data_IF_002064068062
#
_entry.id   IF_002064068062
#
_cell.length_a   1.000
_cell.length_b   1.000
_cell.length_c   1.000
_cell.angle_alpha   90.00
_cell.angle_beta   90.00
_cell.angle_gamma   90.00
#
_symmetry.space_group_name_H-M   'P 1'
#
loop_
_entity.id
_entity.type
_entity.pdbx_description
1 polymer ?
#
# COMPACT_ATOMS: atom_id res chain seq x y z
N UNK A 1 -36.22 47.19 8.42
CA UNK A 1 -35.43 46.73 9.97
C UNK A 1 -34.66 45.25 9.06
N UNK A 2 -33.36 45.32 9.87
CA UNK A 2 -31.84 43.98 9.01
C UNK A 2 -32.37 43.45 9.80
N UNK A 3 -31.74 42.20 9.67
CA UNK A 3 -31.76 40.61 10.03
C UNK A 3 -30.36 40.06 9.20
N UNK A 4 -29.30 40.82 9.75
CA UNK A 4 -28.37 40.15 9.31
C UNK A 4 -27.54 38.99 9.64
N UNK A 5 -26.77 38.37 9.07
CA UNK A 5 -25.49 37.92 9.19
C UNK A 5 -25.22 37.36 10.35
N UNK A 6 -25.66 35.54 10.47
CA UNK A 6 -25.03 34.66 11.35
C UNK A 6 -25.14 33.28 11.19
N UNK A 7 -24.37 32.25 9.90
CA UNK A 7 -23.97 31.34 9.72
C UNK A 7 -22.86 31.17 8.81
N UNK A 8 -21.68 32.49 9.47
CA UNK A 8 -20.14 32.11 8.70
C UNK A 8 -19.25 32.04 9.89
N UNK A 9 -19.14 30.83 10.58
CA UNK A 9 -18.25 30.98 11.65
C UNK A 9 -17.72 29.30 12.00
N UNK A 10 -17.16 28.74 11.60
CA UNK A 10 -16.60 27.68 12.26
C UNK A 10 -16.76 25.89 11.51
N UNK A 11 -16.19 26.10 10.57
CA UNK A 11 -15.12 24.91 9.97
C UNK A 11 -13.42 24.31 9.59
N UNK A 12 -12.75 24.62 10.79
CA UNK A 12 -11.11 24.54 11.26
C UNK A 12 -10.62 23.30 10.22
N UNK A 13 -9.88 23.13 10.05
CA UNK A 13 -9.26 22.12 9.19
C UNK A 13 -8.93 20.61 10.10
N UNK A 14 -9.96 19.89 9.61
CA UNK A 14 -9.55 18.33 10.30
C UNK A 14 -8.58 17.60 9.42
N UNK A 15 -7.72 18.09 8.12
CA UNK A 15 -7.39 17.35 7.33
C UNK A 15 -5.84 17.37 7.83
N UNK A 16 -5.50 18.05 8.44
CA UNK A 16 -3.82 18.26 8.81
C UNK A 16 -3.34 17.57 9.77
N UNK A 17 -4.49 16.69 10.92
CA UNK A 17 -3.85 15.85 12.08
C UNK A 17 -3.27 14.13 10.91
N UNK A 18 -4.04 13.82 9.60
CA UNK A 18 -3.08 12.79 9.26
C UNK A 18 -1.37 12.47 8.92
N UNK A 19 -0.91 13.81 8.77
CA UNK A 19 0.30 14.09 8.09
C UNK A 19 1.41 14.21 9.56
N UNK A 20 0.95 14.68 10.45
CA UNK A 20 1.59 14.78 11.79
C UNK A 20 1.91 13.13 12.50
N UNK A 21 1.05 12.37 12.40
CA UNK A 21 1.42 11.30 12.97
C UNK A 21 1.80 10.19 12.61
N UNK A 22 2.68 10.26 11.41
CA UNK A 22 3.57 9.43 10.47
C UNK A 22 5.32 9.80 11.05
N UNK A 23 5.53 10.94 11.39
CA UNK A 23 6.61 11.52 11.69
C UNK A 23 6.79 11.36 13.58
N UNK A 24 6.08 11.26 14.37
CA UNK A 24 6.02 11.07 15.89
C UNK A 24 6.61 9.68 16.54
N UNK A 25 6.89 8.72 15.94
CA UNK A 25 6.66 7.35 16.14
C UNK A 25 8.57 7.05 15.62
N UNK A 26 9.13 7.51 16.63
CA UNK A 26 10.79 7.16 16.84
C UNK A 26 12.03 7.63 15.56
N UNK A 27 12.56 8.33 15.35
CA UNK A 27 13.60 7.99 15.00
C UNK A 27 15.02 7.36 15.37
N UNK A 28 14.89 6.04 14.84
CA UNK A 28 16.21 5.20 14.50
C UNK A 28 17.18 5.20 13.86
N UNK A 29 18.15 5.56 13.73
CA UNK A 29 19.64 5.60 12.80
C UNK A 29 19.68 4.03 12.04
N UNK A 30 19.26 3.38 11.15
CA UNK A 30 19.62 2.45 10.25
C UNK A 30 20.80 2.46 9.79
N UNK A 31 21.40 1.11 10.72
CA UNK A 31 22.78 1.16 9.41
C UNK A 31 22.93 -0.32 8.98
N UNK A 32 23.42 -0.13 7.77
CA UNK A 32 23.01 -1.00 6.71
C UNK A 32 24.26 -2.39 6.70
N UNK A 33 24.10 -3.34 7.57
CA UNK A 33 24.92 -4.39 7.87
C UNK A 33 24.47 -5.29 8.46
N UNK A 34 24.75 -6.50 8.23
CA UNK A 34 23.29 -7.50 8.41
C UNK A 34 22.99 -7.97 9.54
N UNK A 35 22.08 -8.80 9.63
CA UNK A 35 21.24 -8.90 10.82
C UNK A 35 22.00 -9.33 12.02
N UNK A 36 22.35 -8.97 12.99
CA UNK A 36 22.79 -9.45 14.34
C UNK A 36 21.85 -9.82 14.74
N UNK A 37 21.86 -10.84 15.36
CA UNK A 37 20.89 -11.82 16.15
C UNK A 37 20.79 -10.89 17.78
N UNK A 38 19.24 -11.25 17.90
CA UNK A 38 18.43 -10.70 18.40
C UNK A 38 18.61 -10.96 20.01
N UNK A 39 19.50 -10.21 20.76
CA UNK A 39 20.12 -10.34 21.55
C UNK A 39 20.71 -9.82 22.86
N UNK A 40 19.72 -8.38 22.83
CA UNK A 40 19.93 -7.02 23.74
C UNK A 40 18.24 -7.18 24.71
N UNK A 41 18.28 -7.85 25.34
CA UNK A 41 17.44 -7.99 26.65
C UNK A 41 17.96 -9.17 27.94
N UNK A 42 18.85 -8.57 28.15
CA UNK A 42 19.90 -9.73 29.23
C UNK A 42 19.43 -9.45 30.86
N UNK A 43 18.05 -9.57 30.87
CA UNK A 43 17.10 -10.10 32.24
C UNK A 43 15.98 -10.71 32.28
N UNK A 44 15.51 -11.07 30.99
CA UNK A 44 14.38 -12.12 30.87
C UNK A 44 14.87 -13.36 30.46
N UNK A 45 14.93 -14.45 31.23
CA UNK A 45 14.88 -16.06 30.60
C UNK A 45 13.69 -16.13 30.19
N UNK A 46 13.59 -16.16 28.91
CA UNK A 46 12.64 -17.33 27.87
C UNK A 46 12.12 -18.67 28.65
N UNK A 47 10.96 -18.70 29.15
CA UNK A 47 10.00 -19.55 29.71
C UNK A 47 10.02 -20.98 29.31
N UNK A 48 10.38 -20.77 27.99
CA UNK A 48 10.84 -22.41 27.21
C UNK A 48 11.90 -22.95 26.79
N UNK A 49 12.90 -22.96 27.58
CA UNK A 49 14.39 -23.76 27.60
C UNK A 49 14.13 -25.08 28.72
N UNK A 50 13.29 -25.09 29.58
CA UNK A 50 13.11 -26.03 30.69
C UNK A 50 12.77 -27.15 30.16
N UNK A 51 12.86 -27.75 29.07
CA UNK A 51 12.31 -29.20 28.77
C UNK A 51 14.02 -30.18 28.84
N UNK A 52 13.87 -30.76 30.12
CA UNK A 52 14.84 -31.99 29.91
C UNK A 52 16.15 -32.41 29.21
N UNK A 53 17.02 -32.09 30.08
CA UNK A 53 18.43 -32.70 29.92
C UNK A 53 18.12 -34.31 30.58
N UNK A 54 18.11 -34.70 29.59
CA UNK A 54 18.20 -36.44 29.56
C UNK A 54 19.37 -37.16 30.82
N UNK A 55 18.88 -37.90 31.99
CA UNK A 55 19.62 -37.87 32.78
C UNK A 55 20.73 -39.12 32.48
N UNK A 56 21.49 -38.53 32.16
CA UNK A 56 22.96 -40.13 31.90
C UNK A 56 23.72 -40.70 33.05
N UNK A 57 23.86 -41.53 32.92
CA UNK A 57 24.32 -42.46 34.13
C UNK A 57 25.68 -42.29 34.65
N UNK A 58 25.16 -41.67 35.70
CA UNK A 58 26.58 -41.18 36.68
C UNK A 58 25.36 -40.31 38.03
N UNK A 59 25.20 -40.71 39.39
CA UNK A 59 25.04 -40.97 40.71
C UNK A 59 24.16 -41.57 41.15
N UNK A 60 24.94 -43.09 41.69
CA UNK A 60 24.08 -43.94 42.30
C UNK A 60 24.14 -43.50 43.63
N UNK A 61 23.61 -43.42 45.21
CA UNK A 61 23.95 -44.18 45.96
C UNK A 61 22.44 -45.36 46.34
N UNK A 62 23.65 -46.13 47.02
CA UNK A 62 23.42 -47.89 47.51
C UNK A 62 22.25 -48.02 48.30
N UNK A 63 21.47 -49.40 48.47
CA UNK A 63 20.02 -49.67 49.15
C UNK A 63 20.58 -50.10 50.64
N UNK A 64 18.75 -49.93 50.87
CA UNK A 64 18.43 -51.14 52.20
C UNK A 64 16.73 -50.45 52.66
N UNK A 65 16.44 -51.96 53.32
CA UNK A 65 14.61 -52.06 52.89
C UNK A 65 13.76 -51.72 53.67
N UNK A 66 12.60 -52.33 53.45
CA UNK A 66 11.54 -53.01 53.41
C UNK A 66 10.53 -51.75 54.95
N UNK A 67 9.23 -51.46 54.84
CA UNK A 67 8.25 -51.96 55.66
C UNK A 67 6.64 -51.31 55.18
N UNK A 68 5.72 -51.81 54.72
CA UNK A 68 4.44 -51.83 54.66
C UNK A 68 3.68 -50.72 55.31
N UNK A 69 2.61 -49.77 54.67
CA UNK A 69 1.63 -50.42 54.68
C UNK A 69 0.46 -49.37 53.65
N UNK A 70 -0.47 -50.47 52.65
CA UNK A 70 -2.10 -50.17 52.99
C UNK A 70 -2.35 -48.62 52.05
N UNK A 71 -2.91 -48.99 51.11
CA UNK A 71 -4.07 -48.88 50.58
C UNK A 71 -4.41 -48.62 49.14
N UNK A 72 -5.71 -49.81 48.18
CA UNK A 72 -6.30 -49.95 47.57
C UNK A 72 -6.26 -48.49 46.53
N UNK A 73 -6.48 -49.00 44.99
CA UNK A 73 -7.27 -49.99 44.31
C UNK A 73 -7.09 -50.05 42.63
N UNK A 74 -6.42 -50.71 41.76
CA UNK A 74 -6.94 -51.81 40.88
C UNK A 74 -7.92 -51.09 39.82
N UNK A 75 -7.80 -51.53 38.83
CA UNK A 75 -6.85 -51.95 37.66
C UNK A 75 -7.54 -51.67 36.32
N UNK A 76 -6.86 -51.29 35.33
CA UNK A 76 -6.25 -51.64 34.01
C UNK A 76 -7.33 -52.87 33.46
N UNK A 77 -7.52 -52.64 32.21
CA UNK A 77 -7.90 -53.08 30.66
C UNK A 77 -6.68 -54.04 30.29
N UNK A 78 -7.42 -55.21 29.75
CA UNK A 78 -6.72 -55.60 28.52
C UNK A 78 -7.57 -57.43 28.37
N UNK A 79 -7.71 -57.63 26.71
CA UNK A 79 -7.82 -58.59 26.43
C UNK A 79 -7.15 -59.79 26.22
N UNK A 80 -7.99 -60.81 25.66
CA UNK A 80 -7.54 -62.29 25.17
C UNK A 80 -8.94 -63.13 24.99
N UNK A 81 -8.88 -64.49 24.19
CA UNK A 81 -8.52 -64.72 23.17
C UNK A 81 -9.31 -66.26 22.97
N UNK A 82 -9.97 -65.54 21.84
CA UNK A 82 -10.61 -67.16 20.92
C UNK A 82 -10.96 -68.77 21.41
N UNK A 83 -11.69 -69.36 21.22
CA UNK A 83 -11.97 -70.79 20.59
C UNK A 83 -13.48 -71.08 20.29
N UNK A 84 -13.66 -71.41 18.76
CA UNK A 84 -14.04 -72.74 18.24
C UNK A 84 -15.15 -73.25 18.16
N UNK A 85 -16.47 -73.03 17.58
CA UNK A 85 -17.13 -73.88 16.55
C UNK A 85 -18.13 -75.20 16.99
N UNK A 86 -18.99 -75.18 16.44
CA UNK A 86 -19.75 -75.07 15.14
C UNK A 86 -21.27 -75.43 15.62
N UNK A 87 -22.29 -75.03 15.09
CA UNK A 87 -23.34 -75.22 14.53
C UNK A 87 -24.41 -74.31 13.82
N UNK A 88 -24.69 -74.59 12.70
CA UNK A 88 -25.78 -74.37 11.54
C UNK A 88 -27.16 -73.81 12.63
N UNK A 89 -27.20 -72.62 11.87
CA UNK A 89 -28.15 -71.83 11.18
C UNK A 89 -28.35 -70.51 10.51
N UNK A 90 -28.48 -70.39 9.04
CA UNK A 90 -28.63 -69.81 8.35
C UNK A 90 -30.19 -69.04 8.84
N UNK A 91 -30.01 -67.48 9.96
CA UNK A 91 -30.96 -66.85 9.59
C UNK A 91 -30.13 -65.59 9.01
N UNK A 92 -30.27 -65.74 7.42
CA UNK A 92 -29.91 -64.60 7.20
C UNK A 92 -31.11 -63.29 7.89
N UNK A 93 -30.79 -62.76 8.71
CA UNK A 93 -31.23 -61.81 9.57
C UNK A 93 -31.43 -60.76 8.15
N UNK A 94 -32.02 -60.53 7.16
CA UNK A 94 -32.56 -58.93 6.70
C UNK A 94 -32.60 -58.30 7.55
N UNK A 95 -31.49 -56.66 7.77
CA UNK A 95 -31.89 -56.25 8.47
C UNK A 95 -32.30 -55.18 7.15
N UNK A 96 -33.87 -55.56 7.78
CA UNK A 96 -35.04 -54.63 7.61
C UNK A 96 -34.50 -53.20 8.68
N UNK A 97 -33.63 -52.14 7.86
CA UNK A 97 -33.88 -50.88 8.50
C UNK A 97 -34.90 -50.88 8.10
N UNK A 98 -36.30 -50.68 9.51
CA UNK A 98 -37.25 -50.15 9.55
C UNK A 98 -37.17 -49.00 10.06
N UNK A 99 -37.29 -47.58 8.74
CA UNK A 99 -37.02 -46.52 9.13
C UNK A 99 -38.24 -46.09 10.12
N UNK A 100 -37.28 -45.87 11.31
CA UNK A 100 -38.41 -45.13 12.39
C UNK A 100 -38.29 -43.85 11.91
N UNK A 101 -39.80 -43.42 11.96
CA UNK A 101 -39.75 -42.12 11.63
C UNK A 101 -38.96 -41.16 12.42
N UNK A 102 -38.50 -39.93 12.03
CA UNK A 102 -37.87 -39.26 12.80
C UNK A 102 -37.79 -39.06 13.80
N UNK A 103 -37.24 -39.47 15.20
CA UNK A 103 -37.61 -38.83 16.20
C UNK A 103 -37.59 -37.35 16.54
N UNK A 104 -38.45 -36.71 17.10
CA UNK A 104 -37.64 -34.95 17.28
C UNK A 104 -36.31 -34.94 17.38
N UNK A 105 -35.32 -35.36 18.23
CA UNK A 105 -34.45 -35.43 18.37
C UNK A 105 -33.68 -35.19 17.05
N UNK A 106 -34.09 -36.41 15.87
CA UNK A 106 -33.39 -36.65 14.81
C UNK A 106 -33.36 -35.35 13.82
N UNK A 107 -34.51 -34.34 13.52
CA UNK A 107 -35.32 -33.21 13.03
C UNK A 107 -34.01 -32.16 13.84
N UNK A 108 -34.11 -31.94 15.02
CA UNK A 108 -33.50 -31.02 15.24
C UNK A 108 -31.90 -31.07 15.32
N UNK A 109 -30.81 -32.39 15.13
CA UNK A 109 -29.57 -32.37 14.43
C UNK A 109 -29.56 -32.14 13.55
N UNK A 110 -30.75 -32.84 12.51
CA UNK A 110 -30.41 -32.12 10.77
C UNK A 110 -30.54 -30.93 10.76
N UNK A 111 -31.32 -30.62 11.63
CA UNK A 111 -31.53 -28.65 11.55
C UNK A 111 -30.15 -28.23 11.61
N UNK A 112 -29.73 -28.20 13.06
CA UNK A 112 -28.43 -28.21 13.90
C UNK A 112 -26.81 -28.24 12.33
N UNK A 113 -27.26 -29.50 12.04
CA UNK A 113 -26.37 -29.79 10.83
C UNK A 113 -26.50 -28.87 9.47
N UNK A 114 -27.32 -28.47 9.12
CA UNK A 114 -27.74 -27.78 7.93
C UNK A 114 -27.04 -26.41 8.22
N UNK A 115 -27.66 -26.12 9.98
CA UNK A 115 -27.01 -23.99 10.31
C UNK A 115 -25.63 -24.18 10.10
N UNK A 116 -25.14 -25.14 10.73
CA UNK A 116 -23.76 -25.28 10.72
C UNK A 116 -22.87 -25.41 9.51
N UNK A 117 -23.85 -26.29 8.31
CA UNK A 117 -22.71 -26.58 7.27
C UNK A 117 -22.45 -24.82 6.24
N UNK A 118 -24.50 -24.17 6.56
CA UNK A 118 -24.43 -23.05 5.97
C UNK A 118 -23.71 -21.93 6.34
N UNK A 119 -23.11 -21.74 7.80
CA UNK A 119 -22.30 -20.67 8.48
C UNK A 119 -21.06 -21.03 7.91
N UNK A 120 -20.68 -22.40 7.81
CA UNK A 120 -19.08 -22.67 7.45
C UNK A 120 -18.81 -22.25 6.22
N UNK A 121 -20.08 -22.46 4.83
CA UNK A 121 -19.91 -22.03 3.36
C UNK A 121 -19.90 -20.67 3.77
N UNK A 122 -20.65 -20.25 4.23
CA UNK A 122 -20.61 -18.46 4.68
C UNK A 122 -19.25 -17.64 5.00
N UNK A 123 -18.89 -17.98 5.76
CA UNK A 123 -17.21 -17.97 6.32
C UNK A 123 -16.30 -18.44 5.18
N UNK A 124 -16.09 -19.44 4.73
CA UNK A 124 -15.09 -20.09 3.68
C UNK A 124 -15.54 -19.26 2.66
N UNK A 125 -16.76 -18.51 2.07
CA UNK A 125 -16.53 -17.80 0.93
C UNK A 125 -15.83 -16.38 1.41
N UNK A 126 -16.36 -16.07 2.14
CA UNK A 126 -15.76 -14.11 3.09
C UNK A 126 -14.43 -15.09 3.34
N UNK A 127 -14.25 -15.70 3.58
CA UNK A 127 -11.96 -15.65 3.75
C UNK A 127 -11.77 -15.95 2.65
N UNK A 128 -12.43 -16.95 1.67
CA UNK A 128 -11.55 -16.54 0.11
C UNK A 128 -11.88 -15.29 -0.32
N UNK A 129 -12.44 -14.54 -0.07
CA UNK A 129 -12.63 -13.14 -0.60
C UNK A 129 -12.11 -12.46 -0.26
N UNK A 130 -11.57 -12.10 1.16
CA UNK A 130 -10.62 -11.43 1.76
C UNK A 130 -9.19 -12.24 1.11
N UNK A 131 -8.94 -13.38 1.19
CA UNK A 131 -7.69 -13.66 1.03
C UNK A 131 -7.41 -13.42 -0.56
N UNK A 132 -8.46 -13.33 -1.28
CA UNK A 132 -8.37 -13.01 -3.04
C UNK A 132 -8.11 -11.47 -2.91
N UNK A 133 -8.78 -10.48 -1.92
CA UNK A 133 -8.02 -8.97 -2.33
C UNK A 133 -6.38 -9.20 -1.70
N UNK A 134 -6.48 -10.04 -0.81
CA UNK A 134 -5.27 -9.48 -0.27
C UNK A 134 -4.04 -10.26 -1.11
N UNK A 135 -4.05 -10.94 -2.05
CA UNK A 135 -3.42 -11.41 -3.16
C UNK A 135 -3.30 -10.48 -4.11
N UNK A 136 -4.48 -9.66 -4.07
CA UNK A 136 -4.41 -8.56 -5.43
C UNK A 136 -3.61 -7.20 -4.91
N UNK A 137 -3.71 -6.94 -3.30
CA UNK A 137 -3.13 -6.33 -3.15
C UNK A 137 -1.41 -6.02 -2.74
N UNK A 138 -1.07 -7.34 -2.52
CA UNK A 138 -0.22 -7.97 -2.49
C UNK A 138 0.95 -7.86 -4.02
N UNK A 139 -0.13 -8.48 -4.96
CA UNK A 139 0.41 -8.60 -5.88
C UNK A 139 0.48 -6.94 -6.93
N UNK A 140 -0.43 -5.80 -6.44
CA UNK A 140 -0.43 -4.25 -7.08
C UNK A 140 1.02 -4.06 -6.18
N UNK A 141 0.97 -4.42 -4.80
CA UNK A 141 2.56 -3.23 -3.94
C UNK A 141 3.62 -4.33 -4.50
N UNK A 142 3.68 -5.64 -5.09
CA UNK A 142 5.01 -5.96 -5.86
C UNK A 142 4.89 -5.28 -7.70
N UNK A 143 4.23 -5.00 -8.32
CA UNK A 143 3.92 -4.54 -9.50
C UNK A 143 4.17 -3.04 -9.26
N UNK A 144 3.66 -2.53 -8.30
CA UNK A 144 4.46 -1.28 -8.37
C UNK A 144 5.86 -0.76 -7.82
N UNK A 145 6.78 -1.79 -6.72
CA UNK A 145 7.62 -1.87 -6.09
C UNK A 145 8.42 -1.86 -7.66
N UNK A 146 8.20 -3.32 -8.30
CA UNK A 146 9.08 -3.44 -9.45
C UNK A 146 8.78 -2.35 -10.83
N UNK A 147 7.98 -1.66 -10.85
CA UNK A 147 7.61 -0.31 -11.77
C UNK A 147 8.57 0.85 -11.05
N UNK A 148 8.24 0.88 -9.95
CA UNK A 148 9.36 1.99 -8.83
C UNK A 148 10.57 1.72 -9.21
N UNK A 149 11.15 0.68 -8.96
CA UNK A 149 12.64 0.11 -8.74
C UNK A 149 13.19 0.26 -10.46
N UNK A 150 12.13 -0.17 -11.27
CA UNK A 150 12.45 -0.15 -13.04
C UNK A 150 12.74 1.99 -12.97
N UNK A 151 12.08 2.72 -12.65
CA UNK A 151 11.97 3.95 -12.91
C UNK A 151 13.60 4.58 -12.05
N UNK A 152 14.16 4.15 -11.15
CA UNK A 152 15.06 4.47 -10.54
C UNK A 152 16.45 4.33 -11.57
N UNK A 153 16.79 5.59 -11.30
CA UNK A 153 18.08 6.07 -12.21
C UNK A 153 18.93 4.69 -11.69
N UNK A 154 20.28 4.27 -13.04
CA UNK A 154 21.20 3.01 -12.62
C UNK A 154 22.51 4.16 -12.06
N UNK A 155 22.67 3.75 -10.83
CA UNK A 155 23.26 4.15 -10.33
C UNK A 155 24.72 4.87 -10.90
N UNK A 156 25.09 4.85 -12.28
CA UNK A 156 25.84 5.09 -13.09
C UNK A 156 25.43 7.02 -13.54
N UNK A 157 24.08 7.30 -12.93
CA UNK A 157 23.74 8.49 -13.72
C UNK A 157 24.15 9.73 -12.56
N UNK A 158 24.50 9.51 -11.20
CA UNK A 158 25.38 10.13 -10.10
C UNK A 158 23.39 10.74 -9.54
N UNK A 159 22.37 10.70 -10.39
CA UNK A 159 21.06 11.67 -9.72
C UNK A 159 20.92 11.11 -7.90
N UNK A 160 21.12 12.20 -6.91
CA UNK A 160 20.53 12.31 -5.62
C UNK A 160 19.46 11.79 -5.07
N UNK A 161 18.36 10.60 -5.57
CA UNK A 161 17.39 10.88 -5.60
C UNK A 161 16.54 11.44 -4.05
N UNK A 162 17.48 11.25 -2.68
CA UNK A 162 16.96 11.43 -1.83
C UNK A 162 16.92 13.03 -1.42
N UNK A 163 17.86 14.00 -1.78
CA UNK A 163 17.90 15.38 -2.08
C UNK A 163 17.25 15.91 -2.78
N UNK A 164 17.31 15.30 -4.16
CA UNK A 164 16.13 15.52 -4.99
C UNK A 164 14.85 15.40 -4.96
N UNK A 165 14.39 14.59 -4.18
CA UNK A 165 12.71 14.39 -4.31
C UNK A 165 12.56 15.56 -2.50
N UNK A 166 13.07 16.03 -1.74
CA UNK A 166 13.04 16.64 -0.98
C UNK A 166 12.55 18.69 -1.92
N UNK A 167 13.70 18.29 -2.71
CA UNK A 167 13.46 19.60 -3.51
C UNK A 167 12.73 19.36 -4.53
N UNK A 168 11.85 18.75 -4.90
CA UNK A 168 10.68 18.99 -5.73
C UNK A 168 9.79 19.26 -4.14
N UNK A 169 9.74 18.27 -3.51
CA UNK A 169 8.62 18.78 -2.24
C UNK A 169 8.18 19.97 -1.52
N UNK A 170 9.49 20.39 -1.81
CA UNK A 170 9.86 21.99 -1.01
C UNK A 170 9.26 22.99 -2.20
N UNK A 171 9.48 22.17 -3.73
CA UNK A 171 9.10 22.76 -4.71
C UNK A 171 7.41 23.37 -4.70
N UNK A 172 6.96 21.98 -4.66
CA UNK A 172 5.08 21.93 -4.23
C UNK A 172 4.57 22.52 -3.36
N UNK A 173 5.35 22.51 -1.88
CA UNK A 173 5.15 23.44 -1.17
C UNK A 173 4.94 25.05 -1.03
N UNK A 174 6.02 25.39 -1.67
CA UNK A 174 6.29 26.48 -1.84
C UNK A 174 5.16 27.14 -3.08
N UNK A 175 4.65 26.17 -3.96
CA UNK A 175 3.30 26.05 -5.09
C UNK A 175 1.81 26.32 -4.00
N UNK A 176 2.11 25.91 -3.14
CA UNK A 176 0.99 25.54 -2.47
C UNK A 176 1.06 27.57 -1.88
N UNK A 177 1.84 27.86 -0.88
CA UNK A 177 1.70 29.06 -0.37
C UNK A 177 1.70 30.40 -1.63
N UNK A 178 2.59 30.01 -2.70
CA UNK A 178 1.66 31.09 -3.59
C UNK A 178 0.19 30.79 -4.50
N UNK A 179 -0.18 29.59 -4.07
CA UNK A 179 -2.00 29.70 -4.36
C UNK A 179 -2.86 29.74 -3.59
N UNK A 180 -2.48 30.31 -2.26
CA UNK A 180 -2.90 30.12 -1.00
C UNK A 180 -4.57 30.48 -1.12
N UNK A 181 -4.40 31.87 -1.74
CA UNK A 181 -5.64 33.07 -2.03
C UNK A 181 -6.31 32.90 -3.46
N UNK A 182 -5.93 31.82 -3.95
CA UNK A 182 -6.71 31.17 -5.17
C UNK A 182 -7.91 30.47 -4.97
N UNK A 183 -8.02 30.38 -6.43
CA UNK A 183 -9.72 29.03 -6.68
C UNK A 183 -8.83 27.23 -6.25
N UNK A 184 -10.52 26.85 -6.12
CA UNK A 184 -9.97 25.64 -5.33
C UNK A 184 -9.18 24.51 -6.29
N UNK A 185 -9.82 24.85 -7.86
CA UNK A 185 -8.92 24.63 -8.47
C UNK A 185 -7.12 24.74 -8.67
N UNK A 186 -6.92 25.99 -8.82
CA UNK A 186 -5.48 26.65 -8.48
C UNK A 186 -4.59 26.19 -7.62
N UNK A 187 -5.28 25.87 -6.20
CA UNK A 187 -4.64 25.43 -5.43
C UNK A 187 -4.26 23.75 -5.08
N UNK A 188 -5.10 22.86 -6.43
CA UNK A 188 -5.07 21.68 -6.64
C UNK A 188 -3.78 21.68 -7.19
N UNK A 189 -3.91 22.21 -8.61
CA UNK A 189 -2.94 22.32 -10.00
C UNK A 189 -1.63 22.49 -9.81
N UNK A 190 -1.32 24.09 -9.11
CA UNK A 190 0.14 25.13 -8.80
C UNK A 190 1.05 23.56 -8.32
N UNK A 191 0.48 23.30 -7.00
CA UNK A 191 1.57 22.70 -5.77
C UNK A 191 2.14 21.38 -7.48
N UNK A 192 1.43 21.01 -7.41
CA UNK A 192 2.02 19.93 -8.76
C UNK A 192 2.51 19.51 -9.87
N UNK A 193 1.93 20.98 -10.63
CA UNK A 193 2.54 21.71 -11.45
C UNK A 193 4.10 22.09 -11.21
N UNK A 194 4.17 22.42 -10.05
CA UNK A 194 5.19 23.39 -9.80
C UNK A 194 6.40 21.78 -8.86
N UNK A 195 5.53 20.64 -8.41
CA UNK A 195 6.47 19.71 -8.62
C UNK A 195 7.07 18.98 -9.67
N UNK A 196 6.26 18.97 -10.63
CA UNK A 196 6.85 18.25 -11.95
C UNK A 196 7.52 19.34 -12.50
N UNK A 197 7.78 20.72 -12.62
CA UNK A 197 8.37 20.93 -12.71
C UNK A 197 9.54 21.05 -12.01
N UNK A 198 9.97 21.13 -10.48
CA UNK A 198 11.13 20.81 -10.38
C UNK A 198 11.61 19.54 -10.23
N UNK A 199 11.15 18.58 -10.54
CA UNK A 199 11.32 16.79 -10.95
C UNK A 199 11.94 17.22 -11.97
N UNK A 200 11.41 17.95 -13.53
CA UNK A 200 11.96 17.83 -14.49
C UNK A 200 13.27 18.38 -14.28
N UNK A 201 13.58 19.58 -13.37
CA UNK A 201 15.24 20.24 -13.44
C UNK A 201 15.96 19.45 -12.68
N UNK A 202 15.62 19.20 -11.12
CA UNK A 202 16.28 18.44 -10.44
C UNK A 202 16.41 16.62 -10.50
N UNK A 203 15.68 16.26 -11.01
CA UNK A 203 15.72 14.71 -11.47
C UNK A 203 14.93 14.60 -13.25
N UNK A 204 16.12 14.95 -14.41
CA UNK A 204 15.32 14.99 -15.34
C UNK A 204 15.90 13.46 -16.38
N UNK A 205 17.20 12.39 -15.24
CA UNK A 205 16.82 11.34 -15.93
C UNK A 205 15.22 10.50 -15.39
N UNK A 206 15.30 10.59 -14.11
CA UNK A 206 13.99 9.78 -13.51
C UNK A 206 12.52 10.38 -14.20
N UNK A 207 12.63 11.65 -14.72
CA UNK A 207 11.58 12.11 -14.91
C UNK A 207 11.10 11.93 -16.48
N UNK A 208 12.38 11.78 -17.35
CA UNK A 208 11.81 10.72 -18.75
C UNK A 208 11.92 9.28 -18.72
N UNK A 209 12.43 8.44 -17.30
CA UNK A 209 11.95 6.83 -17.44
C UNK A 209 10.12 6.91 -17.21
N UNK A 210 9.81 8.18 -15.99
CA UNK A 210 8.80 8.20 -15.81
C UNK A 210 7.59 8.34 -16.86
N UNK A 211 8.07 9.41 -17.45
CA UNK A 211 7.30 9.83 -18.83
C UNK A 211 7.28 8.82 -20.20
N UNK A 212 7.99 8.11 -20.60
CA UNK A 212 9.00 6.79 -21.01
C UNK A 212 7.48 5.60 -20.77
N UNK A 213 6.99 5.27 -19.30
CA UNK A 213 6.32 4.53 -18.97
C UNK A 213 5.21 5.06 -19.27
N UNK A 214 4.82 6.54 -18.74
CA UNK A 214 3.71 6.77 -19.14
C UNK A 214 3.45 6.72 -20.15
N UNK A 215 4.19 7.08 -21.52
CA UNK A 215 3.70 6.68 -22.35
C UNK A 215 3.86 5.35 -23.34
N UNK A 216 4.35 4.44 -22.21
CA UNK A 216 4.26 2.74 -22.92
C UNK A 216 2.66 2.44 -22.74
N UNK A 217 1.81 3.19 -21.38
CA UNK A 217 0.71 2.34 -21.10
C UNK A 217 -0.41 3.45 -21.85
N UNK A 218 0.11 4.40 -22.14
CA UNK A 218 -0.64 5.51 -22.66
C UNK A 218 -0.90 4.73 -24.99
N UNK A 219 0.06 3.92 -24.94
CA UNK A 219 0.15 3.11 -26.44
C UNK A 219 -1.32 2.33 -26.75
N UNK A 220 -1.44 2.06 -25.33
CA UNK A 220 -2.09 0.56 -24.99
C UNK A 220 -4.17 0.90 -25.43
N UNK A 221 -3.64 2.69 -25.61
CA UNK A 221 -4.86 3.27 -25.62
C UNK A 221 -4.72 4.08 -26.99
N UNK A 222 -5.05 3.44 -28.24
CA UNK A 222 -4.98 4.54 -29.24
C UNK A 222 -5.91 5.79 -29.28
N UNK A 223 -6.80 5.71 -29.07
CA UNK A 223 -7.67 6.97 -28.52
C UNK A 223 -6.82 8.77 -27.97
N UNK A 224 -5.74 7.86 -26.97
CA UNK A 224 -5.06 8.96 -25.97
C UNK A 224 -3.68 9.40 -26.61
N UNK A 225 -3.28 8.01 -27.40
CA UNK A 225 -1.95 8.17 -27.48
C UNK A 225 -1.71 9.04 -29.05
N UNK A 226 -3.17 8.79 -29.62
CA UNK A 226 -2.82 9.79 -30.93
C UNK A 226 -3.43 11.60 -30.63
N UNK A 227 -3.73 11.54 -29.77
CA UNK A 227 -4.13 12.86 -28.72
C UNK A 227 -3.72 13.57 -28.62
N UNK A 228 -2.30 12.81 -27.51
CA UNK A 228 -1.26 12.98 -27.02
C UNK A 228 -0.15 13.62 -27.90
N UNK A 229 0.16 12.76 -29.65
CA UNK A 229 1.05 13.00 -30.54
C UNK A 229 0.32 14.54 -30.73
N UNK A 230 -1.04 14.89 -30.98
CA UNK A 230 -1.50 16.04 -31.78
C UNK A 230 -0.91 16.99 -30.62
N UNK A 231 -1.81 16.57 -29.74
CA UNK A 231 -0.95 17.84 -28.43
C UNK A 231 0.27 18.50 -28.55
N UNK A 232 1.22 17.29 -28.92
CA UNK A 232 2.68 17.85 -28.59
C UNK A 232 2.95 18.39 -29.96
N UNK A 233 2.16 18.23 -31.11
CA UNK A 233 2.51 19.09 -32.64
C UNK A 233 2.27 20.29 -32.69
N UNK A 234 0.79 20.42 -31.40
CA UNK A 234 0.14 21.51 -31.96
C UNK A 234 0.90 22.58 -30.53
N UNK A 235 1.50 22.05 -29.90
CA UNK A 235 2.44 23.04 -28.67
C UNK A 235 3.88 23.10 -29.51
N UNK A 236 4.11 21.95 -30.58
CA UNK A 236 5.62 22.79 -30.97
C UNK A 236 5.08 23.93 -32.01
N UNK A 237 3.78 24.02 -32.74
CA UNK A 237 3.48 24.89 -33.53
C UNK A 237 2.93 25.96 -32.60
N UNK A 238 2.75 26.56 -31.56
CA UNK A 238 2.16 27.65 -30.80
C UNK A 238 3.63 28.05 -30.34
N UNK A 239 4.24 27.38 -30.04
CA UNK A 239 5.83 27.99 -29.78
C UNK A 239 6.69 28.42 -30.52
N UNK A 240 6.70 27.80 -31.87
CA UNK A 240 7.15 28.12 -33.41
C UNK A 240 6.10 29.48 -33.84
N UNK A 241 5.26 29.38 -33.43
CA UNK A 241 4.47 30.72 -33.98
C UNK A 241 4.66 32.14 -32.51
N UNK A 242 4.36 31.50 -31.58
CA UNK A 242 4.64 32.89 -30.35
C UNK A 242 5.90 33.37 -30.77
N UNK A 243 7.38 32.81 -31.21
CA UNK A 243 8.47 33.13 -31.23
C UNK A 243 8.65 34.28 -32.66
N UNK A 244 7.97 34.00 -33.43
CA UNK A 244 7.69 34.66 -35.09
C UNK A 244 6.71 35.86 -34.80
N UNK A 245 5.38 35.41 -33.83
CA UNK A 245 4.99 36.70 -33.20
C UNK A 245 5.98 37.92 -32.34
N UNK A 246 6.59 37.55 -31.45
CA UNK A 246 7.38 38.15 -30.57
C UNK A 246 7.98 39.18 -31.51
N UNK A 247 8.93 38.27 -32.21
CA UNK A 247 9.99 39.35 -33.42
C UNK A 247 9.50 40.20 -33.97
N UNK A 248 8.15 39.83 -34.41
CA UNK A 248 7.71 40.67 -35.62
C UNK A 248 6.64 41.96 -34.57
N UNK A 249 6.59 41.81 -33.03
CA UNK A 249 5.70 42.57 -32.38
C UNK A 249 6.99 43.49 -32.04
N UNK A 250 8.43 42.90 -31.79
CA UNK A 250 9.49 43.66 -31.08
C UNK A 250 9.88 44.25 -32.30
N UNK A 251 9.69 43.95 -33.46
CA UNK A 251 10.42 45.27 -34.83
C UNK A 251 9.18 46.23 -34.94
N UNK A 252 8.45 45.69 -34.79
CA UNK A 252 6.70 47.16 -34.99
C UNK A 252 7.21 48.12 -33.99
N UNK A 253 7.52 47.58 -32.57
CA UNK A 253 7.98 48.42 -31.41
C UNK A 253 8.91 49.62 -31.89
N UNK A 254 9.96 49.03 -32.21
CA UNK A 254 11.22 49.68 -32.82
C UNK A 254 11.11 50.77 -33.70
N UNK A 255 10.25 50.28 -34.77
CA UNK A 255 9.67 51.10 -35.76
C UNK A 255 8.38 52.67 -35.31
N UNK A 256 7.59 51.95 -34.62
CA UNK A 256 6.83 52.69 -33.87
C UNK A 256 8.12 53.90 -33.16
N UNK A 257 8.75 53.92 -32.18
CA UNK A 257 9.74 54.48 -31.53
C UNK A 257 10.73 54.94 -32.33
N UNK A 258 11.07 54.67 -33.49
CA UNK A 258 11.97 55.42 -34.24
C UNK A 258 11.22 56.39 -34.81
N UNK A 259 9.72 56.51 -35.81
CA UNK A 259 8.93 56.98 -36.25
C UNK A 259 8.54 58.53 -35.06
N UNK A 260 7.98 58.03 -33.67
CA UNK A 260 8.18 58.71 -32.63
C UNK A 260 9.32 59.99 -32.74
N UNK A 261 10.54 59.02 -32.57
CA UNK A 261 11.65 60.29 -32.41
C UNK A 261 11.71 60.86 -33.71
N UNK A 262 11.44 60.52 -34.86
CA UNK A 262 11.60 61.66 -35.90
C UNK A 262 10.38 62.61 -36.11
N UNK A 263 9.61 62.16 -35.72
CA UNK A 263 8.50 63.51 -35.12
C UNK A 263 8.53 64.73 -34.45
N UNK A 264 9.42 63.60 -33.47
CA UNK A 264 9.86 64.83 -32.63
C UNK A 264 10.82 65.43 -32.69
N UNK A 265 12.29 65.18 -33.61
CA UNK A 265 12.75 65.80 -34.16
C UNK A 265 12.62 66.90 -35.26
N UNK A 266 12.00 66.07 -35.96
CA UNK A 266 11.29 67.47 -36.81
C UNK A 266 9.99 68.56 -36.54
N UNK A 267 9.36 68.33 -35.29
CA UNK A 267 9.13 69.56 -34.30
C UNK A 267 9.88 70.39 -33.84
N UNK A 268 10.66 69.75 -33.37
CA UNK A 268 12.45 70.30 -32.70
C UNK A 268 12.83 71.37 -33.90
N UNK A 269 13.03 70.57 -34.95
CA UNK A 269 13.47 71.61 -36.36
C UNK A 269 12.47 72.34 -37.16
N UNK A 270 11.43 72.09 -36.78
CA UNK A 270 10.32 73.58 -37.12
C UNK A 270 9.93 74.54 -36.24
N UNK A 271 10.71 74.55 -35.64
CA UNK A 271 11.02 76.08 -34.37
C UNK A 271 9.44 76.25 -34.52
N UNK A 272 8.80 75.70 -32.96
CA UNK A 272 7.85 76.54 -31.89
C UNK A 272 8.46 75.81 -30.74
#
# INVERSE_FOLDING_TARGET
MSARVLLQRGAAPLAASLLAGAVAFSPSVAHAEASESHNSNSNKKPIYDDFEAVPTTATLPPPKPSTESASSSTTTLVPESISTAPATLKVREAVEHYSHGPTPTDRLAAQIRRVRLALYGHVCNAEDSVNRSMDRAFNLEKSFTDTVASLAPPAESGEKLMPGLVYVLVAAMAGSIVTRRSNILLRATVPAAFGVAAGWTVLPVTMGNVSDLTWRYEQRFPVVAQGHIQAKESLRQAVSFATVHTKLGRDVVEEKVKGVRESVEEWVRKGK
#
